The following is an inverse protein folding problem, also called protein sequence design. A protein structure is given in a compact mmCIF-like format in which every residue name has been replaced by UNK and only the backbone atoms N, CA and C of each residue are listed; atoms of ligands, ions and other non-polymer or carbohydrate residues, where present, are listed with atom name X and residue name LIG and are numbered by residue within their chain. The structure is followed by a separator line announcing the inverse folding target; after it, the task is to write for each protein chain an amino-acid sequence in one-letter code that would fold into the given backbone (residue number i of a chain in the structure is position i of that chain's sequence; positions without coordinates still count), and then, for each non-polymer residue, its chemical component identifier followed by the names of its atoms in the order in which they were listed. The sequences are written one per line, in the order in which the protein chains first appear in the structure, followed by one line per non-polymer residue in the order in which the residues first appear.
data_IF_536297272290
#
_entry.id   IF_536297272290
#
_cell.length_a   1.000
_cell.length_b   1.000
_cell.length_c   1.000
_cell.angle_alpha   90.00
_cell.angle_beta   90.00
_cell.angle_gamma   90.00
#
_symmetry.space_group_name_H-M   'P 1'
#
loop_
_entity.id
_entity.type
_entity.pdbx_description
1 polymer ?
#
# COMPACT_ATOMS: atom_id res chain seq x y z
N UNK A 1 15.01 -1.95 -31.23
CA UNK A 1 14.11 -1.24 -30.56
C UNK A 1 12.77 -1.79 -30.34
N UNK A 2 12.40 -2.15 -29.47
CA UNK A 2 10.64 -2.80 -29.22
C UNK A 2 9.96 -1.77 -28.40
N UNK A 3 9.32 -1.24 -29.67
CA UNK A 3 8.29 -0.13 -29.55
C UNK A 3 7.33 -0.62 -28.93
N UNK A 4 6.61 -1.63 -28.55
CA UNK A 4 6.03 -2.80 -28.35
C UNK A 4 6.19 -2.65 -26.77
N UNK A 5 6.95 -2.68 -26.37
CA UNK A 5 7.73 -2.93 -24.84
C UNK A 5 7.34 -1.59 -24.08
N UNK A 6 7.42 -0.16 -24.78
CA UNK A 6 7.11 1.19 -24.26
C UNK A 6 5.33 1.38 -24.36
N UNK A 7 4.91 0.99 -25.94
CA UNK A 7 3.83 0.93 -25.70
C UNK A 7 2.65 0.39 -24.22
N UNK A 8 2.92 -0.83 -23.81
CA UNK A 8 2.95 -1.90 -23.23
C UNK A 8 3.04 -1.47 -21.19
N UNK A 9 3.91 -0.82 -21.44
CA UNK A 9 4.74 -0.72 -19.91
C UNK A 9 3.90 0.86 -19.75
N UNK A 10 3.23 1.93 -21.22
CA UNK A 10 2.34 2.60 -20.52
C UNK A 10 1.48 2.27 -20.32
N UNK A 11 0.69 1.33 -21.38
CA UNK A 11 -0.56 0.87 -20.63
C UNK A 11 -0.73 0.54 -19.59
N UNK A 12 0.40 -0.34 -18.98
CA UNK A 12 0.68 -0.81 -17.66
C UNK A 12 0.35 -0.42 -16.57
N UNK A 13 1.42 0.92 -17.17
CA UNK A 13 1.01 2.50 -16.19
C UNK A 13 -0.53 3.29 -16.10
N UNK A 14 -1.09 2.82 -16.74
CA UNK A 14 -2.39 3.82 -16.87
C UNK A 14 -2.33 4.55 -17.70
N UNK A 15 -1.31 5.50 -18.13
CA UNK A 15 -0.53 6.86 -18.13
C UNK A 15 -1.45 7.21 -19.41
N UNK A 16 -1.69 8.52 -20.08
CA UNK A 16 -2.18 8.54 -21.24
C UNK A 16 -1.44 9.00 -21.97
N UNK A 17 -1.29 9.33 -23.70
CA UNK A 17 -0.39 9.70 -24.42
C UNK A 17 -0.08 11.15 -24.17
N UNK A 18 -1.15 11.86 -23.51
CA UNK A 18 -1.68 13.56 -23.07
C UNK A 18 -0.59 13.66 -22.08
N UNK A 19 -0.59 12.79 -20.82
CA UNK A 19 0.20 12.91 -19.66
C UNK A 19 2.16 12.58 -20.26
N UNK A 20 1.81 11.32 -20.71
CA UNK A 20 3.23 11.13 -21.33
C UNK A 20 3.80 12.25 -21.95
N UNK A 21 3.68 13.12 -22.79
CA UNK A 21 3.76 13.71 -24.23
C UNK A 21 4.13 15.28 -23.09
N UNK A 22 3.29 15.68 -21.77
CA UNK A 22 3.02 16.71 -21.21
C UNK A 22 4.72 17.41 -21.28
N UNK A 23 5.06 18.77 -21.56
CA UNK A 23 6.36 19.37 -21.45
C UNK A 23 7.35 18.54 -22.26
N UNK A 24 7.57 17.82 -23.23
CA UNK A 24 8.02 16.99 -23.28
C UNK A 24 7.99 17.11 -25.35
N UNK A 25 7.09 16.79 -25.90
CA UNK A 25 6.73 17.07 -27.12
C UNK A 25 4.89 16.95 -27.20
N UNK A 26 4.51 17.05 -28.07
CA UNK A 26 3.26 16.93 -28.84
C UNK A 26 2.11 14.83 -28.92
N UNK A 27 1.40 15.57 -28.16
CA UNK A 27 0.89 14.02 -28.22
C UNK A 27 0.94 13.46 -29.42
N UNK A 28 0.79 14.02 -30.78
CA UNK A 28 1.02 13.90 -32.25
C UNK A 28 2.09 12.95 -32.48
N UNK A 29 3.22 13.77 -32.21
CA UNK A 29 4.30 13.30 -32.12
C UNK A 29 4.25 11.83 -31.35
N UNK A 30 3.88 11.46 -30.13
CA UNK A 30 4.03 10.15 -29.09
C UNK A 30 3.18 9.28 -30.31
N UNK A 31 2.27 9.82 -30.85
CA UNK A 31 1.26 8.98 -31.57
C UNK A 31 2.17 8.47 -32.60
N UNK A 32 2.65 9.31 -32.96
CA UNK A 32 3.48 8.69 -34.51
C UNK A 32 4.74 7.38 -33.94
N UNK A 33 5.46 7.62 -32.80
CA UNK A 33 5.98 6.47 -32.25
C UNK A 33 5.42 5.65 -31.78
N UNK A 34 4.67 5.51 -31.44
CA UNK A 34 3.90 4.46 -31.03
C UNK A 34 3.13 3.66 -32.03
N UNK A 35 2.46 4.38 -33.31
CA UNK A 35 1.44 3.42 -34.12
C UNK A 35 2.07 3.43 -35.34
N UNK A 36 3.21 4.26 -35.76
CA UNK A 36 3.40 4.21 -37.35
C UNK A 36 5.57 4.39 -37.02
N UNK A 37 5.88 3.64 -35.80
CA UNK A 37 7.18 3.25 -35.68
C UNK A 37 7.91 4.77 -36.19
N UNK A 38 7.51 5.81 -35.64
CA UNK A 38 8.29 7.01 -36.22
C UNK A 38 9.21 7.75 -35.07
N UNK A 39 10.48 7.15 -34.88
CA UNK A 39 11.27 7.30 -33.43
C UNK A 39 11.78 8.87 -33.66
N UNK A 40 11.37 9.38 -32.33
CA UNK A 40 11.45 10.77 -32.27
C UNK A 40 13.31 11.02 -32.15
N UNK A 41 13.58 12.44 -31.19
CA UNK A 41 15.13 12.53 -31.27
C UNK A 41 15.51 11.85 -30.40
N UNK A 42 17.01 11.27 -30.01
CA UNK A 42 17.04 10.74 -28.74
C UNK A 42 16.74 11.40 -27.32
N UNK A 43 16.68 12.79 -27.37
CA UNK A 43 16.29 14.21 -26.79
C UNK A 43 14.76 13.42 -25.70
N UNK A 44 14.13 13.53 -27.28
CA UNK A 44 12.60 13.13 -26.81
C UNK A 44 12.40 11.73 -26.14
N UNK A 45 13.11 10.56 -26.98
CA UNK A 45 12.84 9.22 -26.09
C UNK A 45 13.23 9.08 -24.80
N UNK A 46 14.74 9.49 -25.04
CA UNK A 46 15.24 9.70 -23.39
C UNK A 46 14.01 10.08 -22.06
N UNK A 47 13.58 11.18 -22.16
CA UNK A 47 12.63 11.84 -21.75
C UNK A 47 11.52 11.20 -21.80
N UNK A 48 10.51 10.57 -22.65
CA UNK A 48 9.68 9.51 -22.10
C UNK A 48 9.77 8.39 -21.62
N UNK A 49 11.07 7.60 -21.71
CA UNK A 49 11.38 6.18 -20.89
C UNK A 49 11.22 6.47 -19.46
N UNK A 50 11.98 7.82 -19.41
CA UNK A 50 12.19 8.07 -17.56
C UNK A 50 11.13 8.56 -17.28
N UNK A 51 10.25 9.52 -17.77
CA UNK A 51 8.70 9.57 -17.32
C UNK A 51 7.98 8.25 -17.00
N UNK A 52 8.35 6.99 -17.88
CA UNK A 52 7.73 6.00 -17.43
C UNK A 52 8.51 4.84 -17.00
N UNK A 53 9.71 5.47 -15.73
CA UNK A 53 10.68 4.96 -14.96
C UNK A 53 10.91 3.82 -15.93
N UNK A 54 11.62 3.97 -17.36
CA UNK A 54 12.80 2.77 -17.94
C UNK A 54 13.69 3.87 -18.65
N UNK A 55 14.38 3.35 -19.15
CA UNK A 55 15.94 3.74 -19.58
C UNK A 55 15.79 3.27 -21.39
N UNK A 56 16.62 4.10 -21.86
CA UNK A 56 16.49 3.54 -23.57
C UNK A 56 17.06 2.37 -23.79
N UNK A 57 17.79 1.87 -23.00
CA UNK A 57 18.46 0.69 -23.02
C UNK A 57 17.30 -0.73 -22.72
N UNK A 58 16.32 -0.43 -22.11
CA UNK A 58 15.49 -1.31 -22.27
C UNK A 58 14.63 -1.57 -22.98
N UNK A 59 14.83 -0.85 -24.34
CA UNK A 59 14.12 -0.84 -25.50
C UNK A 59 14.66 -2.25 -26.43
N UNK A 60 15.79 -2.03 -25.92
CA UNK A 60 16.70 -3.56 -26.48
C UNK A 60 17.22 -4.87 -26.29
N UNK A 61 16.64 -4.60 -24.86
CA UNK A 61 17.31 -5.74 -24.24
C UNK A 61 16.26 -6.55 -23.91
N UNK A 62 16.59 -7.77 -23.52
CA UNK A 62 14.98 -9.19 -23.07
C UNK A 62 15.87 -9.04 -21.78
N UNK A 63 15.38 -8.49 -20.72
CA UNK A 63 15.72 -8.44 -19.19
C UNK A 63 15.60 -7.17 -18.36
N UNK A 64 15.70 -7.36 -16.99
CA UNK A 64 15.04 -6.17 -15.83
C UNK A 64 15.66 -4.80 -16.26
N UNK A 65 14.47 -3.72 -16.38
CA UNK A 65 15.14 -2.37 -16.05
C UNK A 65 15.76 -2.40 -15.10
N UNK A 66 16.54 -1.43 -15.53
CA UNK A 66 17.34 -0.82 -14.08
C UNK A 66 16.60 0.17 -13.22
N UNK A 67 16.54 -0.46 -12.10
CA UNK A 67 15.61 0.15 -10.56
C UNK A 67 16.58 1.12 -10.51
N UNK A 68 15.46 1.97 -10.29
CA UNK A 68 16.70 3.29 -9.98
C UNK A 68 17.06 3.48 -8.63
N UNK A 69 17.66 3.76 -7.79
CA UNK A 69 17.61 3.68 -6.66
C UNK A 69 16.63 4.38 -5.60
N UNK A 70 16.15 5.48 -6.07
CA UNK A 70 14.70 5.99 -5.81
C UNK A 70 13.83 4.87 -5.56
N UNK A 71 13.65 3.72 -6.19
CA UNK A 71 12.73 3.12 -6.60
C UNK A 71 12.92 2.29 -5.49
N UNK A 72 14.10 1.31 -5.18
CA UNK A 72 14.68 0.78 -3.90
C UNK A 72 14.27 0.92 -3.04
N UNK A 73 14.58 2.83 -2.52
CA UNK A 73 14.11 3.22 -1.55
C UNK A 73 12.58 3.18 -0.70
N UNK A 74 12.22 3.43 -1.88
CA UNK A 74 10.40 3.59 -1.91
C UNK A 74 9.91 2.42 -1.83
N UNK A 75 10.32 1.44 -2.25
CA UNK A 75 9.95 0.01 -2.02
C UNK A 75 10.44 -0.57 -0.57
N UNK A 76 11.43 0.29 -0.33
CA UNK A 76 12.18 -0.18 1.51
C UNK A 76 10.81 0.59 2.47
N UNK A 77 10.49 2.46 1.81
CA UNK A 77 9.86 2.24 2.42
C UNK A 77 8.28 1.88 3.03
N UNK A 78 7.76 1.42 2.07
CA UNK A 78 6.60 0.51 1.99
C UNK A 78 6.20 -1.05 2.84
N UNK A 79 7.94 -1.44 2.41
CA UNK A 79 8.11 -2.39 3.45
C UNK A 79 7.85 -2.08 4.84
N UNK A 80 8.93 -1.19 5.67
CA UNK A 80 8.86 -0.74 6.47
C UNK A 80 7.49 -0.16 7.07
N UNK A 81 6.71 0.41 6.50
CA UNK A 81 5.08 0.60 6.68
C UNK A 81 4.23 -0.20 6.89
N UNK A 82 4.58 -1.69 5.93
CA UNK A 82 3.73 -2.67 6.61
C UNK A 82 4.33 -3.48 7.35
N UNK A 83 5.85 -3.70 8.15
CA UNK A 83 6.01 -4.22 8.93
C UNK A 83 6.16 -3.79 10.27
N UNK A 84 5.01 -2.38 10.44
CA UNK A 84 4.66 -1.59 11.46
C UNK A 84 6.54 -0.84 12.13
N UNK A 85 7.37 -0.72 11.34
CA UNK A 85 8.67 0.23 11.40
C UNK A 85 8.45 1.35 10.66
N UNK A 86 7.52 1.86 11.38
CA UNK A 86 7.02 3.73 11.47
C UNK A 86 7.88 4.40 11.41
N UNK A 87 8.92 4.77 12.56
CA UNK A 87 10.24 5.35 12.62
C UNK A 87 11.34 5.75 11.52
N UNK A 88 11.51 4.39 11.24
CA UNK A 88 12.31 3.97 10.09
C UNK A 88 11.29 4.59 8.70
N UNK A 89 10.38 4.28 8.38
CA UNK A 89 9.74 4.33 7.04
C UNK A 89 9.92 6.24 7.09
N UNK A 90 9.08 6.94 8.22
CA UNK A 90 9.57 8.47 8.14
C UNK A 90 10.25 8.92 8.01
N UNK A 91 11.88 8.63 8.87
CA UNK A 91 12.96 8.92 8.52
C UNK A 91 13.43 8.61 7.04
N UNK A 92 13.32 7.71 6.69
CA UNK A 92 13.60 7.48 5.03
C UNK A 92 12.72 8.19 3.69
N UNK A 93 11.40 8.48 4.37
CA UNK A 93 10.85 9.32 3.59
C UNK A 93 11.02 11.04 3.42
N UNK A 94 11.29 11.13 4.93
CA UNK A 94 11.43 12.93 4.89
C UNK A 94 12.85 13.59 3.94
N UNK A 95 13.74 12.95 3.54
CA UNK A 95 14.82 13.61 2.60
C UNK A 95 14.55 13.50 1.05
N UNK A 96 12.98 13.14 1.16
CA UNK A 96 13.00 12.62 -0.09
C UNK A 96 11.43 14.19 -0.83
N UNK A 97 12.30 14.56 -1.91
CA UNK A 97 11.38 15.72 -2.59
C UNK A 97 10.69 15.48 -3.69
N UNK A 98 9.74 15.61 -3.93
CA UNK A 98 8.74 15.44 -5.46
C UNK A 98 9.03 16.18 -6.51
N UNK A 99 10.06 16.55 -6.52
CA UNK A 99 10.62 17.78 -7.94
C UNK A 99 11.80 17.04 -8.27
N UNK A 100 12.31 16.03 -7.33
CA UNK A 100 13.53 15.26 -7.95
C UNK A 100 13.23 14.02 -8.59
N UNK A 101 12.16 13.51 -8.83
CA UNK A 101 11.45 12.11 -8.95
C UNK A 101 10.68 12.86 -10.60
N UNK A 102 11.26 12.17 -11.17
CA UNK A 102 10.66 12.00 -12.94
C UNK A 102 9.41 11.16 -13.40
N UNK A 103 9.67 9.89 -12.68
CA UNK A 103 8.69 8.76 -13.14
C UNK A 103 7.51 8.69 -12.32
N UNK A 104 6.79 8.56 -13.51
CA UNK A 104 5.39 9.03 -12.76
C UNK A 104 4.65 7.64 -11.70
N UNK A 105 5.28 6.62 -11.97
CA UNK A 105 5.18 5.37 -10.76
C UNK A 105 5.24 6.06 -9.60
N UNK A 106 7.04 6.15 -9.56
CA UNK A 106 7.79 6.58 -8.19
C UNK A 106 6.62 7.74 -7.85
N UNK A 107 6.44 9.06 -8.43
CA UNK A 107 5.94 9.94 -7.62
C UNK A 107 4.50 9.64 -7.04
N UNK A 108 3.66 8.64 -7.85
CA UNK A 108 2.27 8.33 -7.08
C UNK A 108 2.73 7.28 -5.91
N UNK A 109 4.01 6.67 -5.85
CA UNK A 109 4.32 5.86 -4.71
C UNK A 109 4.98 6.61 -3.25
N UNK A 110 5.74 7.73 -4.01
CA UNK A 110 6.06 8.93 -3.35
C UNK A 110 4.99 9.37 -2.58
N UNK A 111 3.90 9.86 -3.32
CA UNK A 111 2.80 10.75 -2.57
C UNK A 111 2.24 10.12 -1.69
N UNK A 112 2.14 8.76 -1.86
CA UNK A 112 1.22 7.99 -0.78
C UNK A 112 1.79 7.56 0.19
N UNK A 113 3.30 7.01 0.09
CA UNK A 113 3.91 7.15 1.24
C UNK A 113 3.79 8.18 2.28
N UNK A 114 4.59 9.33 1.64
CA UNK A 114 4.51 9.82 2.46
C UNK A 114 3.25 11.04 3.03
N UNK A 115 2.08 10.89 2.34
CA UNK A 115 0.83 11.36 2.64
C UNK A 115 0.44 9.97 3.97
N UNK A 116 0.61 8.89 3.90
CA UNK A 116 0.06 8.09 4.50
C UNK A 116 1.21 8.12 5.89
N UNK A 117 2.36 8.52 5.75
CA UNK A 117 3.45 8.71 6.99
C UNK A 117 3.28 9.78 8.18
N UNK A 118 2.82 10.92 7.21
CA UNK A 118 2.27 11.88 7.71
C UNK A 118 0.70 11.62 8.22
N UNK A 119 -0.33 11.20 8.36
CA UNK A 119 -1.40 11.33 8.32
C UNK A 119 -0.95 10.18 9.89
N UNK A 120 0.00 8.76 9.64
CA UNK A 120 0.77 8.43 10.81
C UNK A 120 0.81 9.06 12.04
N UNK A 121 1.16 10.07 11.73
CA UNK A 121 2.17 10.98 13.03
C UNK A 121 1.19 12.19 13.18
N UNK A 122 -0.16 12.42 12.87
CA UNK A 122 -0.81 13.45 12.56
C UNK A 122 -0.15 14.79 12.57
N UNK A 123 0.60 14.96 11.45
CA UNK A 123 0.93 15.91 10.94
C UNK A 123 -0.16 17.10 10.40
N UNK A 124 0.40 18.15 9.97
CA UNK A 124 -0.41 18.45 9.25
C UNK A 124 -1.70 18.34 7.92
N UNK A 125 -2.93 18.23 7.85
CA UNK A 125 -3.79 18.02 7.30
C UNK A 125 -3.81 18.64 6.05
N UNK A 126 -3.30 19.80 5.78
CA UNK A 126 -3.07 20.64 4.27
C UNK A 126 -1.66 19.99 3.97
N UNK A 127 -0.80 19.27 4.79
CA UNK A 127 0.54 19.01 3.73
C UNK A 127 -0.06 17.25 3.51
N UNK A 128 -0.91 16.58 4.12
CA UNK A 128 -1.35 15.26 3.79
C UNK A 128 -2.59 15.21 3.32
N UNK A 129 -3.64 16.36 2.70
CA UNK A 129 -4.23 16.15 1.37
C UNK A 129 -3.46 16.77 0.63
N UNK A 130 -2.65 17.70 0.35
CA UNK A 130 -1.59 17.73 -1.02
C UNK A 130 -1.22 16.74 -1.45
N UNK A 131 -0.70 16.04 -0.79
CA UNK A 131 -0.08 14.62 -1.03
C UNK A 131 -0.82 13.75 -1.92
N UNK A 132 -2.33 13.36 -0.98
CA UNK A 132 -3.33 12.54 -1.81
C UNK A 132 -3.73 13.16 -3.00
N UNK A 133 -3.88 14.57 -3.24
CA UNK A 133 -4.23 15.52 -4.15
C UNK A 133 -3.97 15.35 -4.86
N UNK A 134 -2.50 15.18 -5.06
CA UNK A 134 -1.61 14.95 -6.50
C UNK A 134 -1.71 13.87 -7.12
N UNK A 135 -2.38 12.89 -6.14
CA UNK A 135 -2.25 11.23 -6.84
C UNK A 135 -3.39 11.55 -7.54
N UNK A 136 -5.04 12.15 -7.01
CA UNK A 136 -6.55 12.13 -7.14
C UNK A 136 -6.51 13.17 -8.21
N UNK A 137 -5.86 14.02 -8.72
CA UNK A 137 -6.26 15.57 -9.47
C UNK A 137 -5.36 15.46 -10.05
N UNK A 138 -3.90 14.80 -10.70
CA UNK A 138 -3.21 14.65 -11.23
C UNK A 138 -2.66 13.76 -12.21
N UNK A 139 -1.50 13.01 -11.12
CA UNK A 139 -1.25 11.78 -11.70
C UNK A 139 -2.21 10.42 -11.63
N UNK A 140 -2.72 10.52 -11.29
CA UNK A 140 -3.71 9.32 -11.70
C UNK A 140 -5.44 9.88 -11.81
N UNK A 141 -5.51 10.77 -12.10
CA UNK A 141 -7.01 11.64 -12.73
C UNK A 141 -8.07 10.73 -13.05
N UNK A 142 -8.27 9.92 -13.46
CA UNK A 142 -8.97 8.76 -14.16
C UNK A 142 -9.21 7.69 -13.22
N UNK A 143 -8.53 8.05 -11.98
CA UNK A 143 -8.73 7.05 -10.62
C UNK A 143 -8.47 5.51 -11.17
N UNK A 144 -7.78 5.14 -11.95
CA UNK A 144 -7.06 3.58 -12.52
C UNK A 144 -6.32 2.71 -12.21
N UNK A 145 -5.40 3.45 -10.63
CA UNK A 145 -4.79 2.42 -10.16
C UNK A 145 -4.78 2.39 -9.03
N UNK A 146 -3.88 1.26 -8.41
CA UNK A 146 -3.99 1.10 -6.96
C UNK A 146 -3.59 2.64 -6.06
N UNK A 147 -3.31 2.95 -6.14
CA UNK A 147 -2.50 4.54 -5.77
C UNK A 147 -3.55 5.40 -5.48
N UNK A 148 -4.72 5.51 -6.38
CA UNK A 148 -5.77 6.05 -6.21
C UNK A 148 -6.71 5.63 -4.80
N UNK A 149 -6.37 4.32 -4.26
CA UNK A 149 -7.21 3.83 -3.22
C UNK A 149 -6.31 3.97 -2.28
N UNK A 150 -4.84 3.72 -2.03
CA UNK A 150 -4.04 4.14 -1.17
C UNK A 150 -4.36 5.74 -0.99
N UNK A 151 -4.19 6.41 -1.41
CA UNK A 151 -4.52 7.49 -1.31
C UNK A 151 -6.26 7.95 -0.52
N UNK A 152 -7.20 7.56 -0.94
CA UNK A 152 -8.62 7.21 -0.17
C UNK A 152 -8.20 6.26 1.41
N UNK A 153 -7.19 5.58 1.44
CA UNK A 153 -7.11 4.98 2.50
C UNK A 153 -5.86 5.70 3.13
N UNK A 154 -5.33 6.40 2.94
CA UNK A 154 -4.44 7.48 3.82
C UNK A 154 -5.30 8.73 4.36
N UNK A 155 -6.36 9.40 3.37
CA UNK A 155 -7.55 10.08 3.34
C UNK A 155 -8.17 9.29 5.02
N UNK A 156 -8.47 8.59 4.90
CA UNK A 156 -9.89 7.66 5.82
C UNK A 156 -8.74 7.95 7.32
N UNK A 157 -7.29 7.26 7.29
CA UNK A 157 -6.08 6.77 8.59
C UNK A 157 -6.06 8.71 9.11
N UNK A 158 -5.91 9.75 8.02
CA UNK A 158 -6.07 10.65 8.55
C UNK A 158 -7.31 11.32 9.31
N UNK A 159 -9.02 11.37 8.60
CA UNK A 159 -9.79 11.41 9.48
C UNK A 159 -10.40 10.33 10.61
N UNK A 160 -9.55 9.28 10.65
CA UNK A 160 -10.44 8.31 11.77
C UNK A 160 -9.08 8.97 12.86
N UNK A 161 -8.03 9.01 13.09
CA UNK A 161 -7.07 9.78 13.81
C UNK A 161 -7.67 11.23 14.56
N UNK A 162 -8.30 12.07 13.93
CA UNK A 162 -9.10 13.15 13.75
C UNK A 162 -10.59 13.38 14.54
N UNK A 163 -10.83 11.68 14.54
CA UNK A 163 -12.24 11.36 15.19
C UNK A 163 -12.90 12.01 14.26
N UNK A 164 -12.90 12.01 13.00
CA UNK A 164 -13.57 12.65 12.14
C UNK A 164 -14.53 10.95 11.19
N UNK A 165 -15.43 10.54 12.15
CA UNK A 165 -15.62 9.03 12.15
C UNK A 165 -16.56 9.08 10.79
N UNK A 166 -17.63 9.48 10.53
CA UNK A 166 -18.44 9.74 8.85
C UNK A 166 -16.97 9.84 7.90
N UNK A 167 -15.87 10.92 8.42
CA UNK A 167 -15.46 11.52 6.57
C UNK A 167 -14.37 9.74 6.29
N UNK A 168 -13.87 8.83 7.74
CA UNK A 168 -13.21 8.19 7.82
C UNK A 168 -14.33 6.83 7.19
N UNK A 169 -15.07 6.73 7.82
CA UNK A 169 -15.73 5.79 7.17
C UNK A 169 -16.31 5.95 5.24
N UNK A 170 -16.37 7.17 4.87
CA UNK A 170 -16.59 7.34 3.21
C UNK A 170 -15.15 7.01 2.59
N UNK A 171 -14.39 7.11 3.44
CA UNK A 171 -12.88 6.87 2.66
C UNK A 171 -12.63 5.22 2.85
N UNK A 172 -12.59 4.91 3.99
CA UNK A 172 -12.89 2.83 3.91
C UNK A 172 -13.85 2.49 3.02
N UNK A 173 -14.63 2.75 2.96
CA UNK A 173 -15.74 2.56 2.41
C UNK A 173 -15.56 2.19 0.86
N UNK A 174 -14.97 3.28 0.06
CA UNK A 174 -14.84 3.34 -1.29
C UNK A 174 -13.27 2.32 -1.23
N UNK A 175 -12.27 2.03 -0.14
CA UNK A 175 -11.04 1.02 -0.09
C UNK A 175 -11.77 -0.45 -0.28
N UNK A 176 -12.83 -0.75 0.66
CA UNK A 176 -13.47 -2.08 0.73
C UNK A 176 -14.14 -2.19 -0.32
N UNK A 177 -15.25 -1.21 -0.99
CA UNK A 177 -15.97 -1.47 -2.35
C UNK A 177 -14.58 -2.07 -3.72
N UNK A 178 -13.22 -1.08 -3.85
CA UNK A 178 -12.77 -2.23 -4.23
C UNK A 178 -11.97 -3.26 -4.18
N UNK A 179 -11.74 -3.77 -2.64
CA UNK A 179 -11.11 -5.02 -2.44
C UNK A 179 -12.10 -5.97 -2.86
N UNK A 180 -13.47 -5.54 -2.76
CA UNK A 180 -14.01 -6.52 -2.93
C UNK A 180 -14.50 -7.01 -4.33
N UNK A 181 -14.29 -6.12 -5.21
CA UNK A 181 -14.02 -6.07 -6.78
C UNK A 181 -12.76 -6.54 -7.73
N UNK A 182 -11.50 -6.41 -6.62
CA UNK A 182 -10.68 -7.27 -7.47
C UNK A 182 -9.96 -8.50 -6.98
N UNK A 183 -10.49 -8.59 -5.93
CA UNK A 183 -9.60 -9.72 -4.84
C UNK A 183 -9.49 -11.02 -5.61
N UNK A 184 -10.28 -11.55 -7.52
CA UNK A 184 -10.53 -12.63 -7.47
C UNK A 184 -9.17 -12.39 -8.67
N UNK A 185 -8.60 -10.97 -8.75
CA UNK A 185 -7.91 -10.68 -10.21
C UNK A 185 -6.20 -10.90 -9.40
N UNK A 186 -6.34 -11.42 -8.28
CA UNK A 186 -4.49 -11.23 -7.68
C UNK A 186 -4.25 -12.09 -8.44
N UNK A 187 -4.35 -13.45 -9.15
CA UNK A 187 -3.25 -14.54 -9.32
C UNK A 187 -2.15 -14.60 -10.49
N UNK A 188 -2.70 -13.23 -10.99
CA UNK A 188 -1.72 -12.75 -12.24
C UNK A 188 -1.21 -11.11 -11.85
N UNK A 189 -0.97 -10.74 -10.71
CA UNK A 189 -0.58 -10.24 -10.21
C UNK A 189 0.60 -9.87 -9.55
N UNK A 190 1.69 -8.73 -10.10
CA UNK A 190 2.86 -8.13 -9.53
C UNK A 190 3.14 -8.69 -7.89
N UNK A 191 4.19 -8.82 -7.18
CA UNK A 191 4.18 -8.76 -6.14
C UNK A 191 4.17 -7.49 -5.02
N UNK A 192 4.21 -6.63 -5.63
CA UNK A 192 3.95 -5.30 -5.08
C UNK A 192 2.66 -4.36 -5.06
N UNK A 193 1.74 -5.09 -6.33
CA UNK A 193 0.01 -5.03 -6.16
C UNK A 193 -0.33 -6.42 -5.14
N UNK A 194 -0.20 -7.15 -4.66
CA UNK A 194 -0.11 -8.20 -3.78
C UNK A 194 -0.34 -7.58 -2.13
N UNK A 195 1.50 -6.68 -2.38
CA UNK A 195 1.93 -5.96 -1.18
C UNK A 195 0.82 -4.83 -0.83
N UNK A 196 0.81 -3.64 -1.63
CA UNK A 196 -0.42 -2.78 -1.71
C UNK A 196 -1.96 -2.74 -1.41
N UNK A 197 -2.15 -4.32 -2.21
CA UNK A 197 -3.82 -4.82 -1.34
C UNK A 197 -3.91 -5.41 0.13
N UNK A 198 -2.37 -6.07 0.52
CA UNK A 198 -2.37 -6.04 2.16
C UNK A 198 -2.49 -4.88 2.70
N UNK A 199 -1.85 -4.15 2.73
CA UNK A 199 -2.24 -2.60 3.20
C UNK A 199 -3.45 -2.01 3.22
N UNK A 200 -4.02 -2.08 1.69
CA UNK A 200 -5.59 -1.91 2.19
C UNK A 200 -6.16 -2.83 2.39
N UNK A 201 -6.19 -4.21 2.96
CA UNK A 201 -7.01 -5.12 3.54
C UNK A 201 -6.54 -4.76 5.15
N UNK A 202 -5.15 -4.54 5.33
CA UNK A 202 -4.98 -4.21 7.27
C UNK A 202 -5.80 -2.84 7.53
N UNK A 203 -5.57 -2.18 6.81
CA UNK A 203 -5.72 -0.92 7.49
C UNK A 203 -7.57 -0.64 7.19
N UNK A 204 -8.09 -0.77 7.09
CA UNK A 204 -9.53 -1.15 6.23
C UNK A 204 -10.31 -2.25 7.36
N UNK A 205 -9.51 -3.13 7.25
CA UNK A 205 -9.97 -4.25 8.78
C UNK A 205 -9.58 -3.00 9.84
N UNK A 206 -8.81 -2.94 10.20
CA UNK A 206 -7.78 -2.06 11.55
C UNK A 206 -9.01 -1.37 11.71
N UNK A 207 -9.86 -0.49 10.63
CA UNK A 207 -10.70 0.94 10.26
C UNK A 207 -11.75 -0.43 11.26
N UNK A 208 -12.63 -1.06 10.77
CA UNK A 208 -13.69 -1.46 11.15
C UNK A 208 -14.00 -2.36 12.57
N UNK A 209 -13.15 -3.37 12.70
CA UNK A 209 -12.37 -3.31 14.22
C UNK A 209 -12.63 -2.39 15.66
N UNK A 210 -12.30 -1.20 14.93
CA UNK A 210 -12.50 0.23 15.65
C UNK A 210 -13.74 1.03 15.18
N UNK A 211 -14.28 0.40 14.77
CA UNK A 211 -15.92 0.64 14.74
C UNK A 211 -17.02 -0.60 15.52
N UNK A 212 -16.70 -1.43 16.17
CA UNK A 212 -16.62 -2.65 16.82
C UNK A 212 -17.82 -3.85 15.65
N UNK A 213 -17.47 -2.80 14.52
CA UNK A 213 -17.71 -4.17 13.32
C UNK A 213 -17.03 -5.41 13.19
N UNK A 214 -16.44 -5.92 13.79
CA UNK A 214 -15.68 -7.06 13.87
C UNK A 214 -15.99 -7.89 13.14
N UNK A 215 -17.58 -8.26 12.38
CA UNK A 215 -17.45 -9.41 11.21
C UNK A 215 -16.77 -8.62 10.02
N UNK A 216 -17.06 -7.42 9.51
CA UNK A 216 -16.24 -7.13 8.27
C UNK A 216 -14.63 -7.21 8.44
N UNK A 217 -14.20 -6.43 9.71
CA UNK A 217 -12.84 -7.01 9.90
C UNK A 217 -12.42 -8.16 10.21
N UNK A 218 -12.81 -9.28 10.32
CA UNK A 218 -12.43 -10.38 10.71
C UNK A 218 -12.89 -10.71 9.10
N UNK A 219 -13.37 -10.99 8.05
CA UNK A 219 -13.76 -11.13 6.68
C UNK A 219 -11.88 -10.68 5.28
N UNK A 220 -11.91 -9.08 5.86
CA UNK A 220 -11.24 -8.50 5.51
C UNK A 220 -9.31 -9.37 6.03
N UNK A 221 -9.49 -9.61 7.42
CA UNK A 221 -8.22 -10.61 7.88
C UNK A 221 -8.37 -12.13 7.06
N UNK A 222 -9.55 -12.34 7.28
CA UNK A 222 -9.04 -14.11 6.57
C UNK A 222 -8.78 -13.80 4.93
N UNK A 223 -9.33 -13.30 4.22
CA UNK A 223 -8.80 -12.60 3.12
C UNK A 223 -7.22 -12.40 3.09
N UNK A 224 -6.56 -11.78 3.84
CA UNK A 224 -5.21 -11.13 3.85
C UNK A 224 -4.22 -11.87 3.81
N UNK A 225 -4.91 -13.24 5.16
CA UNK A 225 -4.75 -14.50 5.64
C UNK A 225 -4.02 -15.53 4.20
N UNK A 226 -5.63 -15.33 3.65
CA UNK A 226 -5.46 -16.24 1.99
C UNK A 226 -4.10 -15.66 0.99
N UNK A 227 -3.94 -14.25 1.54
CA UNK A 227 -3.32 -13.64 0.20
C UNK A 227 -1.62 -13.84 0.46
N UNK A 228 -1.66 -13.85 1.80
CA UNK A 228 -0.43 -13.98 2.28
C UNK A 228 0.03 -15.64 2.06
N UNK A 229 -0.76 -16.21 2.45
CA UNK A 229 -0.46 -17.53 2.22
C UNK A 229 0.09 -18.08 0.85
N UNK A 230 -1.19 -17.31 -0.46
CA UNK A 230 -0.99 -17.96 -1.33
C UNK A 230 0.61 -17.12 -2.04
N UNK A 231 1.05 -16.10 -1.79
CA UNK A 231 1.96 -15.33 -2.02
C UNK A 231 3.47 -15.46 -1.22
N UNK A 232 3.38 -16.23 -0.45
CA UNK A 232 4.52 -16.96 0.40
C UNK A 232 5.15 -15.51 1.58
N UNK A 233 3.94 -14.08 1.68
CA UNK A 233 4.30 -13.12 2.54
C UNK A 233 4.32 -13.93 3.90
N UNK A 234 5.30 -13.60 4.64
CA UNK A 234 5.71 -14.05 5.99
C UNK A 234 5.19 -13.14 6.92
N UNK A 235 5.68 -11.86 6.32
CA UNK A 235 6.41 -11.02 7.20
C UNK A 235 4.93 -10.10 7.69
N UNK A 236 4.06 -10.34 7.01
CA UNK A 236 3.28 -9.43 7.29
C UNK A 236 1.47 -9.90 7.70
N UNK A 237 1.81 -11.29 8.32
CA UNK A 237 1.57 -12.48 9.03
C UNK A 237 1.03 -11.94 10.18
N UNK A 238 2.13 -11.70 11.07
CA UNK A 238 2.20 -11.46 12.60
C UNK A 238 0.83 -9.72 12.70
N UNK A 239 1.35 -9.00 11.72
CA UNK A 239 0.16 -7.80 11.69
C UNK A 239 -0.85 -8.51 11.89
N UNK A 240 -2.30 -9.66 10.77
CA UNK A 240 -3.25 -9.47 10.87
C UNK A 240 -3.48 -10.41 11.81
N UNK A 241 -2.78 -11.28 12.10
CA UNK A 241 -2.90 -12.61 13.32
C UNK A 241 -3.09 -11.50 14.83
N UNK A 242 -2.32 -10.64 14.73
CA UNK A 242 -2.79 -9.90 16.11
C UNK A 242 -3.94 -9.04 16.03
N UNK A 243 -4.93 -8.61 15.07
CA UNK A 243 -5.97 -8.06 14.89
C UNK A 243 -6.42 -8.84 15.33
N UNK A 244 -6.69 -10.38 14.47
CA UNK A 244 -7.43 -11.45 14.65
C UNK A 244 -7.66 -11.58 16.24
N UNK A 245 -6.54 -11.64 17.10
CA UNK A 245 -6.66 -12.04 18.34
C UNK A 245 -7.08 -11.28 19.19
N UNK A 246 -6.88 -9.11 18.95
CA UNK A 246 -8.04 -8.51 19.43
C UNK A 246 -9.30 -8.76 19.38
N UNK A 247 -9.49 -8.81 17.91
CA UNK A 247 -10.95 -9.21 17.78
C UNK A 247 -11.60 -10.04 18.69
N UNK A 248 -11.27 -11.11 18.57
CA UNK A 248 -11.36 -12.49 19.40
C UNK A 248 -11.68 -11.90 20.81
N UNK A 249 -10.53 -11.28 21.39
CA UNK A 249 -10.73 -10.63 22.46
C UNK A 249 -12.11 -9.69 22.96
N UNK A 250 -11.98 -8.75 22.40
CA UNK A 250 -12.75 -7.90 22.54
C UNK A 250 -14.64 -8.63 22.22
N UNK A 251 -14.45 -9.31 21.41
CA UNK A 251 -15.53 -10.22 21.22
C UNK A 251 -16.38 -10.98 22.11
N UNK A 252 -15.14 -11.63 23.32
CA UNK A 252 -14.99 -12.51 23.90
C UNK A 252 -15.55 -13.72 23.80
N UNK A 253 -14.54 -14.41 22.64
CA UNK A 253 -14.27 -15.59 21.80
C UNK A 253 -13.84 -16.41 22.72
N UNK A 254 -13.94 -17.72 22.69
CA UNK A 254 -13.50 -18.95 23.09
C UNK A 254 -11.69 -18.48 23.97
N UNK A 255 -11.56 -19.09 24.91
CA UNK A 255 -9.96 -18.53 24.89
C UNK A 255 -9.03 -19.57 24.52
N UNK A 256 -9.35 -20.71 24.22
CA UNK A 256 -8.60 -21.56 23.53
C UNK A 256 -8.82 -20.95 22.34
N UNK A 257 -9.22 -20.21 21.39
CA UNK A 257 -9.11 -19.86 20.17
C UNK A 257 -8.32 -18.36 20.04
N UNK A 258 -8.42 -17.63 21.27
CA UNK A 258 -7.69 -16.54 21.71
C UNK A 258 -6.06 -16.73 22.04
N UNK A 259 -5.98 -17.73 22.93
CA UNK A 259 -4.67 -18.31 22.94
C UNK A 259 -3.85 -19.02 21.46
N UNK A 260 -4.75 -19.45 21.06
CA UNK A 260 -4.22 -20.02 19.87
C UNK A 260 -3.42 -18.68 18.58
N UNK A 261 -4.29 -17.97 18.81
CA UNK A 261 -4.05 -16.59 18.00
C UNK A 261 -3.24 -15.71 18.64
N UNK A 262 -2.92 -15.88 19.64
CA UNK A 262 -1.56 -15.39 20.33
C UNK A 262 -0.45 -16.15 20.10
N UNK A 263 -0.44 -17.52 20.30
CA UNK A 263 0.87 -18.12 20.32
C UNK A 263 0.68 -18.20 18.63
N UNK A 264 0.31 -17.99 17.34
CA UNK A 264 0.20 -17.94 16.18
C UNK A 264 1.05 -16.56 15.69
N UNK A 265 0.61 -15.26 16.78
CA UNK A 265 1.13 -14.14 16.07
C UNK A 265 2.12 -13.85 16.62
N UNK A 266 3.00 -15.01 17.88
CA UNK A 266 3.89 -14.43 18.39
C UNK A 266 4.67 -15.54 17.35
N UNK A 267 4.60 -16.46 17.05
CA UNK A 267 5.54 -17.54 16.26
C UNK A 267 5.72 -16.89 14.54
N UNK A 268 5.01 -15.80 14.23
CA UNK A 268 5.41 -14.94 12.92
C UNK A 268 5.91 -13.78 13.46
N UNK A 269 5.66 -13.03 14.13
CA UNK A 269 6.56 -12.05 15.06
C UNK A 269 7.90 -12.37 15.09
N UNK A 270 8.43 -13.57 15.56
CA UNK A 270 9.97 -13.66 15.62
C UNK A 270 10.36 -14.60 14.89
N UNK A 271 10.03 -15.33 13.81
CA UNK A 271 10.12 -15.53 12.83
C UNK A 271 10.41 -14.11 11.28
N UNK A 272 9.92 -13.16 12.06
CA UNK A 272 10.32 -12.25 10.71
C UNK A 272 10.54 -10.69 11.24
N UNK A 273 11.38 -11.21 12.86
CA UNK A 273 12.28 -10.43 13.85
C UNK A 273 11.35 -9.33 14.07
N UNK A 274 10.18 -9.03 14.22
CA UNK A 274 8.90 -8.32 14.02
C UNK A 274 8.71 -7.89 16.09
N UNK A 275 9.80 -6.78 16.70
CA UNK A 275 9.92 -7.11 17.37
C UNK A 275 8.50 -5.99 18.13
N UNK A 276 8.30 -5.28 17.15
CA UNK A 276 6.86 -4.20 17.68
C UNK A 276 5.94 -5.01 17.84
N UNK A 277 5.71 -6.31 16.86
CA UNK A 277 4.46 -6.87 17.10
C UNK A 277 4.48 -7.96 18.10
N UNK A 278 6.21 -8.07 18.85
CA UNK A 278 6.42 -8.78 19.80
C UNK A 278 5.81 -8.17 21.31
N UNK A 279 5.87 -6.86 21.13
CA UNK A 279 5.63 -5.71 22.01
C UNK A 279 4.47 -6.33 22.36
N UNK A 280 3.48 -5.58 21.14
CA UNK A 280 2.27 -6.15 21.51
C UNK A 280 1.72 -7.34 22.16
N UNK A 281 2.19 -8.28 21.68
CA UNK A 281 1.39 -9.67 21.76
C UNK A 281 1.96 -9.48 22.57
N UNK A 282 2.92 -9.49 23.68
CA UNK A 282 3.09 -9.73 25.28
C UNK A 282 1.82 -8.96 25.92
N UNK A 283 1.49 -7.52 25.75
CA UNK A 283 0.73 -6.74 26.52
C UNK A 283 -0.51 -7.56 25.89
N UNK A 284 -0.94 -8.17 25.07
CA UNK A 284 -2.21 -8.63 24.99
C UNK A 284 -2.45 -9.74 25.63
N UNK A 285 -1.42 -10.61 25.86
CA UNK A 285 -1.37 -11.73 26.74
C UNK A 285 -1.65 -11.46 28.21
N UNK A 286 -0.93 -10.25 28.35
CA UNK A 286 -1.26 -10.21 30.39
C UNK A 286 -2.07 -9.52 30.29
N UNK A 287 -3.68 -8.77 29.20
CA UNK A 287 -4.82 -8.26 29.43
C UNK A 287 -5.26 -9.70 29.38
N UNK A 288 -5.23 -10.81 28.46
CA UNK A 288 -6.17 -12.18 28.75
C UNK A 288 -6.01 -12.62 29.57
N UNK A 289 -4.56 -12.73 30.17
CA UNK A 289 -4.30 -13.44 31.31
C UNK A 289 -5.10 -12.84 32.79
N UNK A 290 -5.20 -11.87 32.83
CA UNK A 290 -6.10 -10.90 33.92
C UNK A 290 -7.04 -11.18 33.87
N UNK A 291 -7.99 -11.43 32.62
CA UNK A 291 -9.41 -11.72 32.45
C UNK A 291 -9.71 -13.21 32.92
N UNK A 292 -9.20 -14.22 32.75
CA UNK A 292 -9.27 -15.79 32.66
C UNK A 292 -9.23 -16.13 34.33
N UNK A 293 -8.20 -15.29 35.20
CA UNK A 293 -8.22 -15.42 36.54
C UNK A 293 -9.13 -14.98 36.86
N UNK A 294 -9.60 -13.56 36.62
CA UNK A 294 -11.49 -12.89 37.62
C UNK A 294 -12.47 -13.98 37.35
N UNK A 295 -12.56 -14.11 35.86
CA UNK A 295 -13.28 -15.48 35.79
C UNK A 295 -13.68 -16.52 36.31
N UNK A 296 -12.18 -17.21 37.00
CA UNK A 296 -11.97 -18.07 37.88
C UNK A 296 -12.19 -17.86 39.22
N UNK A 297 -12.64 -16.84 39.48
CA UNK A 297 -12.44 -16.49 40.88
C UNK A 297 -14.52 -16.06 41.20
N UNK A 298 -15.07 -16.08 40.08
CA UNK A 298 -16.56 -16.09 40.26
C UNK A 298 -16.90 -16.85 40.18
N UNK A 299 -16.25 -17.93 39.44
CA UNK A 299 -17.44 -19.38 39.20
C UNK A 299 -17.20 -20.34 40.63
#
# INVERSE_FOLDING_TARGET
MKIDRFVSRRKALKISQCKLSHGICTQATLSKFENQNKVPSLTILSKLCVRLGMTVDDLYQDGATSVPELHQALDTIERDLMTENYPDAIKRIQPLTLTDIDAIPDKMQFCYLRGLCNALVNAQPDKILFDFSQILNDLDERHQTIFTQLAFLGSGVMSARRRETRQAAFYFEKVNQYIKTHQGQLQEADDKAVLRMLTLVFFTAEFYANQDNYRLSNQLIDFGIQLCSENRVTYYLPRLKFQAAQNALAQKKDPALIQRLISETLAFARINQNQVVEVKVAALNCAFKKRTDYSALEG
#
